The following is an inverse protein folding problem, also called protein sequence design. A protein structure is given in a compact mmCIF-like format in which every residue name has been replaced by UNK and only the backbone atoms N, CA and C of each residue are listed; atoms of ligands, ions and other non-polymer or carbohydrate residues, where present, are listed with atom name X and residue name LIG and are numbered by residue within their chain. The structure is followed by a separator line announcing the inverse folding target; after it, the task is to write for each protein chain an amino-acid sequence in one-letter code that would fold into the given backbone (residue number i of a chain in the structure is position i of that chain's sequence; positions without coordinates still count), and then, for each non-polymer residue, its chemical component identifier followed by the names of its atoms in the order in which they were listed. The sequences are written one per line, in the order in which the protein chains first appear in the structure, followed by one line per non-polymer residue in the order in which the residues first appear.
data_IF_043062825703
#
_entry.id   IF_043062825703
#
_cell.length_a   1.000
_cell.length_b   1.000
_cell.length_c   1.000
_cell.angle_alpha   90.00
_cell.angle_beta   90.00
_cell.angle_gamma   90.00
#
_symmetry.space_group_name_H-M   'P 1'
#
loop_
_entity.id
_entity.type
_entity.pdbx_description
1 polymer ?
#
# COMPACT_ATOMS: atom_id res chain seq x y z
N UNK A 1 -64.08 -27.38 -8.98
CA UNK A 1 -63.17 -28.57 -9.47
C UNK A 1 -62.08 -27.78 -8.60
N UNK A 2 -62.25 -28.25 -7.13
CA UNK A 2 -61.50 -29.15 -6.35
C UNK A 2 -59.63 -28.57 -5.82
N UNK A 3 -59.56 -28.21 -4.59
CA UNK A 3 -58.28 -28.34 -4.10
C UNK A 3 -57.62 -29.65 -4.68
N UNK A 4 -56.23 -29.66 -4.22
CA UNK A 4 -55.03 -30.94 -3.96
C UNK A 4 -54.54 -30.41 -3.37
N UNK A 5 -54.67 -30.97 -1.82
CA UNK A 5 -53.52 -31.38 -0.73
C UNK A 5 -52.85 -32.01 -0.92
N UNK A 6 -51.85 -32.20 -0.17
CA UNK A 6 -50.52 -33.36 0.07
C UNK A 6 -49.36 -32.69 1.12
N UNK A 7 -49.06 -32.82 2.39
CA UNK A 7 -49.19 -34.18 2.88
C UNK A 7 -48.37 -35.12 2.78
N UNK A 8 -47.43 -34.98 3.57
CA UNK A 8 -46.41 -36.11 4.18
C UNK A 8 -45.83 -36.07 5.81
N UNK A 9 -45.31 -35.96 6.67
CA UNK A 9 -45.32 -36.34 7.97
C UNK A 9 -44.15 -35.83 8.87
N UNK A 10 -44.46 -35.29 10.20
CA UNK A 10 -43.80 -35.19 11.05
C UNK A 10 -43.76 -36.41 12.05
N UNK A 11 -42.48 -36.89 12.78
CA UNK A 11 -42.36 -38.07 13.38
C UNK A 11 -42.04 -37.42 14.64
N UNK A 12 -42.47 -37.85 16.32
CA UNK A 12 -41.94 -37.42 17.09
C UNK A 12 -41.29 -38.19 18.49
N UNK A 13 -40.77 -37.77 18.91
CA UNK A 13 -40.53 -38.00 20.41
C UNK A 13 -39.75 -39.44 20.58
N UNK A 14 -38.65 -39.16 21.72
CA UNK A 14 -38.46 -40.02 22.96
C UNK A 14 -39.32 -41.65 22.89
N UNK A 15 -37.98 -42.25 23.69
CA UNK A 15 -38.23 -42.83 24.61
C UNK A 15 -36.74 -43.36 25.79
N UNK A 16 -36.80 -43.02 26.76
CA UNK A 16 -36.03 -43.73 27.46
C UNK A 16 -36.17 -45.06 28.47
N UNK A 17 -34.94 -46.23 28.07
CA UNK A 17 -34.66 -46.82 29.08
C UNK A 17 -33.05 -47.04 29.99
N UNK A 18 -33.50 -47.01 30.81
CA UNK A 18 -32.19 -46.95 32.25
C UNK A 18 -32.65 -48.46 32.41
N UNK A 19 -30.76 -48.96 33.32
CA UNK A 19 -30.74 -50.17 34.45
C UNK A 19 -29.83 -51.35 33.28
N UNK A 20 -29.06 -51.84 33.86
CA UNK A 20 -28.40 -52.11 35.20
C UNK A 20 -27.14 -52.34 35.66
N UNK A 21 -26.31 -51.76 36.31
CA UNK A 21 -25.34 -52.60 37.27
C UNK A 21 -24.37 -53.27 37.03
N UNK A 22 -22.77 -52.90 37.15
CA UNK A 22 -22.39 -54.38 37.89
C UNK A 22 -20.94 -53.70 38.34
N UNK A 23 -20.86 -53.34 39.58
CA UNK A 23 -19.22 -53.17 40.38
C UNK A 23 -18.00 -53.52 39.89
N UNK A 24 -17.25 -52.91 40.10
CA UNK A 24 -15.62 -53.01 41.49
C UNK A 24 -15.20 -52.36 41.14
N UNK A 25 -14.48 -51.55 42.03
CA UNK A 25 -13.30 -51.42 42.52
C UNK A 25 -11.54 -51.35 41.67
N UNK A 26 -10.47 -50.68 41.91
CA UNK A 26 -10.36 -49.59 42.51
C UNK A 26 -8.77 -49.40 41.74
N UNK A 27 -8.51 -48.00 41.93
CA UNK A 27 -7.42 -47.69 42.05
C UNK A 27 -6.60 -47.39 40.60
N UNK A 28 -6.20 -46.45 40.08
CA UNK A 28 -5.47 -45.98 39.17
C UNK A 28 -5.77 -44.44 38.53
N UNK A 29 -6.44 -43.59 38.86
CA UNK A 29 -6.34 -42.15 38.28
C UNK A 29 -6.52 -40.72 39.42
N UNK A 30 -5.48 -40.91 39.89
CA UNK A 30 -5.17 -39.69 40.97
C UNK A 30 -4.20 -38.76 40.54
N UNK A 31 -3.14 -38.56 39.14
CA UNK A 31 -2.26 -37.75 39.07
C UNK A 31 -2.17 -37.27 37.81
N UNK A 32 -3.26 -37.54 37.13
CA UNK A 32 -4.11 -37.24 35.68
C UNK A 32 -5.12 -35.81 35.33
N UNK A 33 -5.63 -35.45 36.64
CA UNK A 33 -6.66 -34.22 36.91
C UNK A 33 -6.10 -32.89 37.68
N UNK A 34 -4.94 -33.48 38.25
CA UNK A 34 -4.30 -32.27 38.80
C UNK A 34 -3.30 -31.48 37.75
N UNK A 35 -2.47 -32.12 37.17
CA UNK A 35 -1.80 -31.08 35.61
C UNK A 35 -2.76 -30.65 34.20
N UNK A 36 -4.38 -30.54 34.49
CA UNK A 36 -4.77 -30.38 33.36
C UNK A 36 -5.31 -28.55 34.31
N UNK A 37 -5.54 -28.15 35.61
CA UNK A 37 -5.62 -27.30 36.18
C UNK A 37 -4.68 -25.97 36.44
N UNK A 38 -3.93 -26.47 36.20
CA UNK A 38 -2.39 -26.12 36.46
C UNK A 38 -1.63 -25.12 34.99
N UNK A 39 -2.37 -25.42 33.16
CA UNK A 39 -2.18 -24.78 32.29
C UNK A 39 -3.56 -23.69 31.73
N UNK A 40 -4.30 -23.55 32.64
CA UNK A 40 -5.13 -22.73 32.26
C UNK A 40 -5.86 -21.77 33.13
N UNK A 41 -4.41 -20.94 33.96
CA UNK A 41 -4.63 -19.70 34.54
C UNK A 41 -4.59 -18.85 33.10
N UNK A 42 -5.15 -19.25 32.34
CA UNK A 42 -5.80 -18.14 31.27
C UNK A 42 -5.41 -16.60 32.08
N UNK A 43 -4.24 -16.16 31.69
CA UNK A 43 -4.13 -14.63 31.08
C UNK A 43 -5.21 -14.53 30.82
N UNK A 44 -6.33 -14.49 31.10
CA UNK A 44 -7.37 -12.87 30.62
C UNK A 44 -6.25 -11.72 30.28
N UNK A 45 -5.20 -12.02 29.32
CA UNK A 45 -4.68 -10.60 29.51
C UNK A 45 -5.67 -9.69 29.26
N UNK A 46 -5.83 -8.58 29.73
CA UNK A 46 -7.10 -7.67 29.58
C UNK A 46 -6.78 -7.16 28.39
N UNK A 47 -7.94 -7.30 27.55
CA UNK A 47 -7.95 -6.15 26.13
C UNK A 47 -7.18 -5.09 25.92
N UNK A 48 -6.05 -4.73 25.24
CA UNK A 48 -5.33 -3.72 24.97
C UNK A 48 -6.23 -2.90 24.67
N UNK A 49 -5.63 -1.75 24.88
CA UNK A 49 -6.90 -0.21 24.75
C UNK A 49 -5.74 0.96 24.25
N UNK A 50 -6.59 0.91 23.09
CA UNK A 50 -5.95 2.38 22.14
C UNK A 50 -7.21 3.43 21.90
N UNK A 51 -6.15 4.79 22.68
CA UNK A 51 -6.73 5.93 23.05
C UNK A 51 -6.27 7.09 21.79
N UNK A 52 -7.62 7.32 21.62
CA UNK A 52 -7.46 8.47 20.56
C UNK A 52 -8.65 9.72 21.02
N UNK A 53 -8.46 10.81 20.20
CA UNK A 53 -9.56 11.86 20.38
C UNK A 53 -10.73 11.51 20.16
N UNK A 54 -11.81 12.26 20.36
CA UNK A 54 -13.58 11.88 20.22
C UNK A 54 -13.44 13.39 18.71
N UNK A 55 -14.73 13.18 18.59
CA UNK A 55 -15.61 14.42 17.64
C UNK A 55 -14.51 13.82 16.13
N UNK A 56 -14.49 14.98 15.20
CA UNK A 56 -14.35 14.84 14.04
C UNK A 56 -13.17 14.06 13.80
N UNK A 57 -12.80 13.15 13.05
CA UNK A 57 -12.06 11.89 13.12
C UNK A 57 -11.56 12.61 11.47
N UNK A 58 -9.64 11.85 11.64
CA UNK A 58 -8.74 12.01 10.49
C UNK A 58 -8.60 10.99 9.80
N UNK A 59 -7.61 10.49 8.71
CA UNK A 59 -6.79 9.58 8.45
C UNK A 59 -5.74 9.32 9.15
N UNK A 60 -5.60 10.33 9.94
CA UNK A 60 -3.78 10.23 11.10
C UNK A 60 -4.16 9.13 11.95
N UNK A 61 -5.12 9.47 13.07
CA UNK A 61 -5.17 8.60 14.21
C UNK A 61 -6.28 7.60 13.74
N UNK A 62 -7.09 7.41 12.46
CA UNK A 62 -7.17 5.40 11.96
C UNK A 62 -6.02 5.42 11.34
N UNK A 63 -5.27 5.24 10.90
CA UNK A 63 -4.15 4.74 10.02
C UNK A 63 -3.26 4.10 11.15
N UNK A 64 -2.99 4.80 12.27
CA UNK A 64 -2.07 4.87 13.45
C UNK A 64 -3.09 3.28 14.23
N UNK A 65 -4.12 3.70 14.45
CA UNK A 65 -5.13 2.67 15.03
C UNK A 65 -5.09 1.31 14.23
N UNK A 66 -4.87 1.60 13.16
CA UNK A 66 -5.28 0.27 12.33
C UNK A 66 -3.86 -0.75 12.01
N UNK A 67 -2.30 0.31 12.18
CA UNK A 67 -1.47 0.12 11.91
C UNK A 67 -0.63 -0.90 13.33
N UNK A 68 -1.52 -0.68 14.49
CA UNK A 68 -1.02 -1.12 15.78
C UNK A 68 -2.06 -2.59 15.64
N UNK A 69 -3.42 -2.31 15.31
CA UNK A 69 -4.06 -3.57 14.88
C UNK A 69 -3.58 -4.55 14.23
N UNK A 70 -2.15 -4.83 13.61
CA UNK A 70 -1.45 -5.51 12.85
C UNK A 70 -0.65 -6.26 13.89
N UNK A 71 -0.35 -5.84 15.03
CA UNK A 71 0.61 -6.74 15.73
C UNK A 71 0.26 -7.36 16.81
N UNK A 72 0.57 -8.67 17.24
CA UNK A 72 -0.01 -9.66 18.50
C UNK A 72 -0.15 -8.46 19.31
N UNK A 73 0.26 -7.92 19.99
CA UNK A 73 -0.33 -7.30 21.21
C UNK A 73 -1.86 -6.65 20.80
N UNK A 74 -2.20 -5.88 20.06
CA UNK A 74 -3.01 -5.00 19.63
C UNK A 74 -4.10 -5.42 18.48
N UNK A 75 -3.47 -6.45 18.18
CA UNK A 75 -4.89 -7.09 17.13
C UNK A 75 -6.17 -6.83 17.97
N UNK A 76 -6.67 -7.64 18.67
CA UNK A 76 -8.15 -7.42 19.48
C UNK A 76 -7.94 -6.01 20.20
N UNK A 77 -7.26 -5.26 20.21
CA UNK A 77 -7.45 -3.74 21.13
C UNK A 77 -8.87 -3.20 20.95
N UNK A 78 -9.23 -2.83 22.09
CA UNK A 78 -10.21 -2.02 22.00
C UNK A 78 -10.30 -0.65 21.72
N UNK A 79 -10.75 0.53 20.89
CA UNK A 79 -10.25 1.89 20.69
C UNK A 79 -11.41 2.56 21.59
N UNK A 80 -10.54 3.55 22.21
CA UNK A 80 -11.50 4.69 22.88
C UNK A 80 -11.56 5.40 22.24
N UNK A 81 -12.27 6.43 22.05
CA UNK A 81 -12.28 7.88 21.20
C UNK A 81 -12.79 8.61 22.41
N UNK A 82 -12.18 9.68 23.75
CA UNK A 82 -12.12 10.34 24.08
C UNK A 82 -11.41 11.50 24.36
N UNK A 83 -11.14 13.17 24.82
CA UNK A 83 -10.64 13.75 25.42
C UNK A 83 -9.95 14.43 26.68
N UNK A 84 -10.77 13.17 27.53
CA UNK A 84 -11.23 13.34 29.00
C UNK A 84 -9.73 12.19 29.08
N UNK A 85 -8.10 13.31 29.89
CA UNK A 85 -7.11 12.95 29.98
C UNK A 85 -6.65 11.70 31.17
N UNK A 86 -7.99 11.63 32.19
CA UNK A 86 -8.01 10.21 33.34
C UNK A 86 -8.33 9.20 32.50
N UNK A 87 -9.06 9.04 31.16
CA UNK A 87 -9.42 7.88 30.62
C UNK A 87 -8.08 7.86 29.71
N UNK A 88 -7.51 8.60 29.44
CA UNK A 88 -6.33 8.28 28.25
C UNK A 88 -5.15 7.96 29.38
N UNK A 89 -4.70 8.25 30.69
CA UNK A 89 -4.18 7.75 31.10
C UNK A 89 -4.11 5.90 31.54
N UNK A 90 -5.20 5.64 31.44
CA UNK A 90 -5.48 4.15 31.51
C UNK A 90 -5.83 3.37 30.08
N UNK A 91 -5.10 4.00 29.21
CA UNK A 91 -5.34 3.35 27.62
C UNK A 91 -3.55 2.85 27.83
N UNK A 92 -3.60 1.76 27.11
CA UNK A 92 -2.16 1.37 26.87
C UNK A 92 -1.01 1.79 26.24
N UNK A 93 -1.80 2.49 24.92
CA UNK A 93 -1.56 3.51 23.95
C UNK A 93 -1.84 4.25 23.41
N UNK A 94 -1.72 5.48 23.17
CA UNK A 94 -2.29 6.69 23.13
C UNK A 94 -1.72 7.22 21.56
N UNK A 95 -2.97 7.77 20.40
CA UNK A 95 -2.73 8.12 19.45
C UNK A 95 -3.18 9.66 19.21
N UNK A 96 -2.71 10.68 18.75
CA UNK A 96 -3.55 12.14 17.89
C UNK A 96 -3.93 12.67 19.17
N UNK A 97 -3.75 12.52 20.51
CA UNK A 97 -4.29 13.05 21.81
C UNK A 97 -3.21 12.94 22.84
N UNK A 98 -3.38 13.94 24.04
CA UNK A 98 -3.01 14.05 25.14
C UNK A 98 -1.89 14.80 25.61
N UNK A 99 -1.13 16.08 24.21
CA UNK A 99 -0.48 16.65 24.25
C UNK A 99 1.15 16.31 24.14
N UNK A 100 1.21 15.44 24.46
CA UNK A 100 2.49 14.69 24.33
C UNK A 100 3.19 13.32 23.27
N UNK A 101 4.20 13.32 23.20
CA UNK A 101 5.11 12.33 22.46
C UNK A 101 6.07 11.81 23.33
N UNK A 102 5.97 10.33 23.66
CA UNK A 102 6.92 9.67 24.52
C UNK A 102 6.49 8.13 23.76
N UNK A 103 7.86 7.94 23.40
CA UNK A 103 8.00 6.15 22.93
C UNK A 103 7.78 5.44 24.06
N UNK A 104 8.60 5.84 25.43
CA UNK A 104 8.47 4.73 26.33
C UNK A 104 7.08 4.62 27.32
N UNK A 105 6.63 5.73 26.95
CA UNK A 105 5.51 6.10 27.48
C UNK A 105 3.77 5.36 26.38
N UNK A 106 4.52 5.27 25.70
CA UNK A 106 3.20 4.59 24.31
C UNK A 106 2.45 5.93 24.37
N UNK A 107 3.00 7.64 24.20
CA UNK A 107 2.09 8.62 23.69
C UNK A 107 2.31 9.09 22.57
N UNK A 108 1.54 8.95 21.63
CA UNK A 108 2.38 9.58 20.31
C UNK A 108 1.11 10.80 19.87
N UNK A 109 1.18 11.99 20.20
CA UNK A 109 0.91 12.83 19.81
C UNK A 109 1.71 13.88 19.57
N UNK A 110 1.44 14.48 17.95
CA UNK A 110 2.65 15.42 17.54
C UNK A 110 1.90 17.00 17.92
N UNK A 111 0.78 17.26 18.74
CA UNK A 111 0.23 18.47 18.25
C UNK A 111 1.64 19.44 19.28
N UNK A 112 2.18 19.24 19.35
CA UNK A 112 3.47 19.84 20.63
C UNK A 112 3.87 20.98 19.26
N UNK A 113 3.87 22.35 19.98
CA UNK A 113 4.54 23.18 18.83
C UNK A 113 5.69 22.83 18.65
N UNK A 114 6.93 22.59 19.60
CA UNK A 114 8.10 22.87 19.87
C UNK A 114 8.82 21.18 18.84
N UNK A 115 7.33 20.51 18.59
CA UNK A 115 7.58 18.90 17.81
C UNK A 115 7.84 19.47 16.24
N UNK A 116 8.76 18.86 15.38
CA UNK A 116 9.59 19.07 14.96
C UNK A 116 9.90 17.64 13.65
N UNK A 117 10.23 16.72 14.09
CA UNK A 117 10.46 15.10 13.89
C UNK A 117 10.21 14.77 12.67
N UNK A 118 10.58 14.17 11.53
CA UNK A 118 10.49 13.79 10.63
C UNK A 118 10.93 12.28 10.89
N UNK A 119 10.64 11.68 9.77
CA UNK A 119 11.32 9.77 9.83
C UNK A 119 12.41 9.34 10.07
N UNK A 120 13.34 10.28 9.44
CA UNK A 120 14.69 9.89 9.62
C UNK A 120 15.26 11.16 8.97
N UNK A 121 16.44 11.31 8.46
CA UNK A 121 17.23 12.47 8.19
C UNK A 121 17.34 12.92 6.50
N UNK A 122 16.83 12.40 5.96
CA UNK A 122 15.89 12.06 4.06
C UNK A 122 14.57 12.57 4.39
N UNK A 123 13.94 12.23 5.51
CA UNK A 123 12.26 12.60 4.90
C UNK A 123 12.17 13.62 6.11
N UNK A 124 12.08 15.22 5.48
CA UNK A 124 11.28 16.36 6.52
C UNK A 124 10.38 16.68 6.74
N UNK A 125 9.28 15.54 6.54
CA UNK A 125 7.81 16.28 6.51
C UNK A 125 7.93 15.43 8.10
N UNK A 126 7.01 16.78 9.02
CA UNK A 126 6.54 17.14 10.23
C UNK A 126 6.00 15.36 10.49
N UNK A 127 6.18 14.22 11.30
CA UNK A 127 5.48 13.39 11.61
C UNK A 127 3.84 13.52 12.17
N UNK A 128 2.58 13.17 11.85
CA UNK A 128 1.52 12.94 12.35
C UNK A 128 1.67 11.71 13.35
N UNK A 129 0.53 11.21 13.98
CA UNK A 129 0.33 9.94 14.96
C UNK A 129 0.36 9.18 13.95
N UNK A 130 0.22 8.86 12.78
CA UNK A 130 0.23 7.69 11.71
C UNK A 130 1.89 7.53 11.33
N UNK A 131 3.05 8.51 11.39
CA UNK A 131 4.20 8.45 11.40
C UNK A 131 4.92 8.37 12.36
N UNK A 132 4.59 8.65 13.37
CA UNK A 132 5.14 8.29 15.07
C UNK A 132 5.01 6.91 15.32
N UNK A 133 3.92 6.34 14.87
CA UNK A 133 3.32 4.72 15.20
C UNK A 133 4.43 4.24 14.01
N UNK A 134 4.00 4.79 12.49
CA UNK A 134 5.25 4.28 11.54
C UNK A 134 6.84 3.97 11.87
N UNK A 135 7.24 5.11 12.30
CA UNK A 135 8.74 5.38 12.90
C UNK A 135 8.77 4.31 14.13
N UNK A 136 8.36 3.91 14.55
CA UNK A 136 8.59 2.97 16.09
C UNK A 136 8.03 1.56 15.70
N UNK A 137 7.19 1.35 15.20
CA UNK A 137 6.11 0.31 14.86
C UNK A 137 6.06 -0.41 13.57
N UNK A 138 6.71 0.48 12.54
CA UNK A 138 6.49 0.21 10.38
C UNK A 138 7.16 -1.16 10.36
N UNK A 139 8.23 -1.46 10.66
CA UNK A 139 9.15 -2.58 10.54
C UNK A 139 8.25 -4.18 11.00
N UNK A 140 7.91 -3.81 12.89
CA UNK A 140 7.14 -4.98 13.38
C UNK A 140 5.50 -4.97 12.10
N UNK A 141 5.09 -4.04 12.05
CA UNK A 141 3.83 -4.15 10.84
C UNK A 141 4.11 -5.25 10.04
N UNK A 142 5.10 -4.62 9.42
CA UNK A 142 5.25 -5.48 7.94
C UNK A 142 5.87 -7.11 8.51
N UNK A 143 6.75 -7.30 9.49
CA UNK A 143 7.44 -8.87 9.97
C UNK A 143 6.00 -9.41 10.20
N UNK A 144 4.98 -8.82 11.11
CA UNK A 144 4.14 -9.55 12.05
C UNK A 144 2.65 -9.27 11.40
N UNK A 145 1.93 -8.49 10.45
CA UNK A 145 0.71 -8.03 10.20
C UNK A 145 1.19 -8.86 8.92
N UNK A 146 2.43 -8.74 7.96
CA UNK A 146 2.69 -8.98 6.60
C UNK A 146 3.01 -10.59 6.39
N UNK A 147 3.65 -10.85 7.55
CA UNK A 147 4.92 -12.33 7.48
C UNK A 147 5.88 -12.28 6.63
N UNK A 148 6.76 -11.35 6.49
CA UNK A 148 8.05 -10.74 5.61
C UNK A 148 8.97 -10.85 6.96
N UNK A 149 9.82 -11.90 6.41
CA UNK A 149 10.78 -12.55 7.03
C UNK A 149 11.81 -12.07 6.40
N UNK A 150 12.22 -11.47 4.91
CA UNK A 150 13.12 -11.58 4.84
C UNK A 150 13.67 -9.37 5.07
N UNK A 151 14.96 -9.94 5.89
CA UNK A 151 15.02 -8.25 6.66
C UNK A 151 15.52 -7.18 5.90
N UNK A 152 16.15 -7.57 4.57
CA UNK A 152 16.58 -6.49 3.53
C UNK A 152 15.44 -6.00 2.77
N UNK A 153 13.99 -6.98 2.28
CA UNK A 153 13.05 -6.79 2.12
C UNK A 153 12.16 -5.79 3.00
N UNK A 154 12.41 -6.31 4.06
CA UNK A 154 11.41 -5.21 4.97
C UNK A 154 11.97 -3.48 5.38
N UNK A 155 13.48 -3.71 5.48
CA UNK A 155 14.40 -2.71 5.20
C UNK A 155 13.63 -1.42 3.71
N UNK A 156 13.61 -2.36 2.24
CA UNK A 156 13.49 -1.57 1.39
C UNK A 156 11.88 -1.32 1.38
N UNK A 157 10.95 -1.86 1.87
CA UNK A 157 10.01 -1.40 2.42
C UNK A 157 9.50 -0.64 3.32
N UNK A 158 10.08 -0.48 4.10
CA UNK A 158 9.71 0.56 5.19
C UNK A 158 9.87 1.72 4.53
N UNK A 159 10.98 2.26 3.69
CA UNK A 159 11.52 3.46 3.31
C UNK A 159 10.23 3.91 2.32
N UNK A 160 10.11 2.36 1.39
CA UNK A 160 9.12 2.96 -0.08
C UNK A 160 7.63 2.81 0.62
N UNK A 161 7.11 2.42 1.47
CA UNK A 161 5.67 2.59 1.73
C UNK A 161 5.90 3.87 2.75
N UNK A 162 6.62 4.23 3.58
CA UNK A 162 6.79 5.71 3.95
C UNK A 162 6.38 6.95 3.12
N UNK A 163 7.62 6.96 2.48
CA UNK A 163 7.28 7.70 1.09
C UNK A 163 6.26 7.95 0.22
N UNK A 164 5.25 6.83 -0.32
CA UNK A 164 4.21 6.20 -1.20
C UNK A 164 3.37 6.85 -1.12
N UNK A 165 3.39 6.84 0.78
CA UNK A 165 1.79 6.67 1.63
C UNK A 165 1.90 7.39 2.67
N UNK A 166 2.63 7.19 3.83
CA UNK A 166 2.79 7.59 5.15
C UNK A 166 3.17 8.85 5.20
N UNK A 167 3.96 9.48 4.04
CA UNK A 167 4.41 10.91 4.08
C UNK A 167 3.34 11.79 3.59
N UNK A 168 2.22 10.95 2.87
CA UNK A 168 1.24 12.12 2.63
C UNK A 168 0.43 12.60 3.43
N UNK A 169 0.04 11.73 4.63
CA UNK A 169 -0.47 11.60 5.49
C UNK A 169 -0.24 11.98 6.40
N UNK A 170 0.73 12.25 6.91
CA UNK A 170 2.04 12.77 7.62
C UNK A 170 1.44 14.57 7.18
N UNK A 171 2.14 15.18 6.05
CA UNK A 171 1.96 16.18 5.66
C UNK A 171 0.67 16.81 5.40
N UNK A 172 -0.77 16.14 4.97
CA UNK A 172 -1.81 16.89 5.29
C UNK A 172 -2.29 16.67 6.31
N UNK A 173 -1.74 15.84 7.49
CA UNK A 173 -2.60 16.62 8.77
C UNK A 173 -1.69 17.52 9.35
N UNK A 174 -0.34 17.98 8.94
CA UNK A 174 0.26 18.76 9.24
C UNK A 174 -0.10 20.24 8.17
N UNK A 175 -0.76 19.92 8.01
CA UNK A 175 -1.42 21.22 6.65
C UNK A 175 -0.37 21.33 5.52
N UNK A 176 0.46 20.37 5.45
CA UNK A 176 1.60 20.64 4.83
C UNK A 176 0.82 20.80 2.71
N UNK A 177 1.49 21.64 2.50
CA UNK A 177 0.61 21.67 0.50
C UNK A 177 1.68 20.59 -0.13
N UNK A 178 1.16 19.76 -0.95
CA UNK A 178 1.93 18.85 -1.77
C UNK A 178 2.70 19.64 -3.17
N UNK A 179 2.90 20.85 -3.22
CA UNK A 179 3.47 21.76 -4.16
C UNK A 179 3.04 23.22 -3.81
N UNK A 180 3.78 24.20 -4.48
CA UNK A 180 3.96 25.43 -4.13
C UNK A 180 2.74 26.29 -5.45
N UNK A 181 2.08 27.12 -5.33
CA UNK A 181 1.44 28.00 -5.87
C UNK A 181 0.04 27.39 -6.01
N UNK A 182 -0.70 27.39 -7.17
CA UNK A 182 -2.16 27.16 -7.74
C UNK A 182 -2.41 25.94 -8.44
N UNK A 183 -3.20 24.94 -7.74
CA UNK A 183 -3.75 23.88 -8.61
C UNK A 183 -4.11 24.05 -9.85
N UNK A 184 -3.63 23.23 -11.15
CA UNK A 184 -4.29 23.71 -12.32
C UNK A 184 -5.89 22.37 -12.00
N UNK A 185 -6.12 21.37 -10.92
CA UNK A 185 -7.45 20.61 -10.66
C UNK A 185 -7.65 19.94 -9.31
N UNK A 186 -8.71 20.09 -8.88
CA UNK A 186 -8.99 19.35 -7.91
C UNK A 186 -9.37 17.68 -8.13
N UNK A 187 -8.62 17.54 -6.43
CA UNK A 187 -8.68 15.84 -6.59
C UNK A 187 -9.13 15.68 -5.05
N UNK A 188 -10.24 14.83 -5.29
CA UNK A 188 -11.67 14.77 -4.13
C UNK A 188 -11.78 13.56 -3.41
N UNK A 189 -10.90 12.56 -4.19
CA UNK A 189 -10.54 10.91 -3.64
C UNK A 189 -9.56 10.55 -3.66
N UNK A 190 -8.76 11.20 -2.36
CA UNK A 190 -7.77 10.80 -1.85
C UNK A 190 -8.02 10.03 -0.69
N UNK A 191 -7.48 9.59 0.22
CA UNK A 191 -8.05 8.80 1.33
C UNK A 191 -8.52 9.78 2.10
N UNK A 192 -7.36 10.52 2.44
CA UNK A 192 -8.19 11.81 2.95
C UNK A 192 -9.64 12.14 3.04
N UNK A 193 -9.95 12.20 1.75
CA UNK A 193 -11.34 12.87 1.43
C UNK A 193 -12.83 11.40 1.37
N UNK A 194 -11.94 10.46 1.07
CA UNK A 194 -12.45 9.03 1.35
C UNK A 194 -13.02 8.98 3.17
N UNK A 195 -12.39 8.92 4.25
CA UNK A 195 -12.11 9.08 5.02
C UNK A 195 -13.55 9.84 5.64
N UNK A 196 -13.05 11.44 5.34
CA UNK A 196 -13.49 12.56 5.45
C UNK A 196 -15.10 12.41 5.42
N UNK A 197 -15.47 11.63 4.65
CA UNK A 197 -17.18 11.20 4.04
C UNK A 197 -17.55 10.86 4.89
N UNK A 198 -16.48 9.86 5.82
CA UNK A 198 -17.25 9.22 6.75
C UNK A 198 -17.87 10.05 8.31
N UNK A 199 -17.08 11.52 8.12
CA UNK A 199 -17.48 12.29 9.46
C UNK A 199 -18.81 12.90 9.64
N UNK A 200 -19.64 12.58 10.49
CA UNK A 200 -20.99 13.28 10.26
C UNK A 200 -21.02 14.33 9.72
N UNK A 201 -22.57 15.00 9.05
CA UNK A 201 -22.26 16.42 8.14
C UNK A 201 -23.16 17.28 9.01
N UNK A 202 -23.08 18.92 8.93
CA UNK A 202 -24.24 19.57 9.51
C UNK A 202 -25.46 19.11 9.33
N UNK A 203 -26.26 18.30 9.08
CA UNK A 203 -27.65 18.12 8.83
C UNK A 203 -27.84 16.61 9.99
N UNK A 204 -26.70 15.71 10.15
CA UNK A 204 -27.11 14.92 10.93
C UNK A 204 -26.76 14.91 12.34
N UNK A 205 -28.14 14.89 13.42
CA UNK A 205 -28.12 15.33 14.77
C UNK A 205 -28.18 13.79 15.29
N UNK A 206 -28.54 12.88 15.05
CA UNK A 206 -28.58 11.55 16.00
C UNK A 206 -27.42 10.15 15.27
N UNK A 207 -25.96 10.66 14.93
CA UNK A 207 -25.65 9.59 14.48
C UNK A 207 -24.00 9.20 15.38
N UNK A 208 -23.85 7.64 15.40
CA UNK A 208 -22.60 7.27 16.12
C UNK A 208 -21.26 7.25 15.51
N UNK A 209 -20.77 8.39 15.57
CA UNK A 209 -19.87 8.78 15.41
C UNK A 209 -18.64 7.34 15.27
N UNK A 210 -18.80 6.63 16.79
CA UNK A 210 -18.22 5.64 16.55
C UNK A 210 -17.95 4.57 15.12
N UNK A 211 -19.19 4.41 15.03
CA UNK A 211 -19.81 3.51 13.99
C UNK A 211 -18.65 3.79 12.56
N UNK A 212 -19.16 5.23 12.89
CA UNK A 212 -18.66 5.77 11.43
C UNK A 212 -17.23 5.43 11.35
N UNK A 213 -16.49 5.83 12.49
CA UNK A 213 -14.93 5.55 12.75
C UNK A 213 -14.73 4.66 12.45
N UNK A 214 -15.15 3.18 12.73
CA UNK A 214 -14.99 1.76 12.23
C UNK A 214 -15.09 1.61 11.24
N UNK A 215 -16.15 2.36 10.44
CA UNK A 215 -16.53 2.15 8.85
C UNK A 215 -15.26 2.76 8.03
N UNK A 216 -14.42 3.79 8.42
CA UNK A 216 -13.82 4.50 8.04
C UNK A 216 -12.41 3.41 8.11
N UNK A 217 -12.19 2.99 9.68
CA UNK A 217 -10.97 2.38 9.77
C UNK A 217 -10.75 1.30 8.67
N UNK A 218 -12.24 0.50 8.60
CA UNK A 218 -12.34 -0.74 7.43
C UNK A 218 -11.61 0.05 5.86
N UNK A 219 -12.11 1.02 5.57
CA UNK A 219 -11.68 1.83 4.34
C UNK A 219 -9.80 1.97 4.52
N UNK A 220 -9.51 2.40 5.67
CA UNK A 220 -8.13 2.96 5.89
C UNK A 220 -7.26 1.32 6.18
N UNK A 221 -7.94 0.40 6.56
CA UNK A 221 -7.54 -0.99 6.54
C UNK A 221 -7.18 -1.38 5.38
N UNK A 222 -8.52 -1.28 3.97
CA UNK A 222 -8.27 -1.75 2.68
C UNK A 222 -7.11 -1.37 1.88
N UNK A 223 -6.77 -0.03 2.34
CA UNK A 223 -6.13 0.52 1.49
C UNK A 223 -4.55 0.30 2.10
N UNK A 224 -4.39 0.23 3.09
CA UNK A 224 -3.20 0.30 3.88
C UNK A 224 -2.85 -1.46 3.47
N UNK A 225 -3.38 -2.93 3.85
CA UNK A 225 -3.49 -3.77 2.88
C UNK A 225 -2.88 -3.52 1.18
N UNK A 226 -3.75 -2.98 1.06
CA UNK A 226 -3.55 -3.42 -0.96
C UNK A 226 -2.42 -2.33 -1.14
N UNK A 227 -1.90 -1.20 -0.74
CA UNK A 227 -0.61 -1.29 -0.30
C UNK A 227 0.97 -1.97 -0.06
N UNK A 228 0.46 -2.71 0.88
CA UNK A 228 1.70 -3.29 1.50
C UNK A 228 1.81 -4.08 0.53
N UNK A 229 0.70 -5.55 0.17
CA UNK A 229 0.66 -6.51 -0.98
C UNK A 229 1.15 -5.97 -1.83
N UNK A 230 0.92 -4.71 -2.31
CA UNK A 230 1.21 -4.15 -4.28
C UNK A 230 2.80 -4.07 -3.68
N UNK A 231 3.44 -3.59 -2.91
CA UNK A 231 4.53 -3.02 -2.90
C UNK A 231 5.61 -4.33 -2.49
N UNK A 232 5.12 -4.79 -1.76
CA UNK A 232 5.69 -6.37 -1.15
C UNK A 232 5.97 -7.64 -2.39
N UNK A 233 4.88 -7.68 -2.77
CA UNK A 233 4.63 -8.59 -3.92
C UNK A 233 5.24 -8.50 -5.26
N UNK A 234 4.56 -7.40 -5.71
CA UNK A 234 4.65 -6.90 -7.34
C UNK A 234 5.93 -5.96 -7.76
N UNK A 235 5.87 -5.05 -7.06
CA UNK A 235 6.67 -4.02 -6.77
C UNK A 235 8.25 -4.44 -6.62
N UNK A 236 8.53 -4.94 -5.57
CA UNK A 236 9.93 -5.89 -4.92
C UNK A 236 10.29 -6.51 -6.09
N UNK A 237 9.33 -7.41 -6.35
CA UNK A 237 9.50 -8.61 -7.51
C UNK A 237 10.13 -7.80 -8.65
N UNK A 238 9.83 -6.78 -9.28
CA UNK A 238 10.19 -6.43 -10.27
C UNK A 238 12.00 -6.02 -10.36
N UNK A 239 12.34 -5.31 -8.86
CA UNK A 239 13.77 -4.73 -9.13
C UNK A 239 14.25 -5.82 -9.92
N UNK A 240 14.25 -6.89 -9.81
CA UNK A 240 15.54 -7.85 -10.34
C UNK A 240 15.67 -7.57 -11.76
N UNK A 241 13.91 -7.81 -12.11
CA UNK A 241 13.29 -8.30 -13.81
C UNK A 241 14.38 -6.97 -14.20
N UNK A 242 14.09 -5.52 -13.99
CA UNK A 242 14.57 -4.46 -14.43
C UNK A 242 15.84 -4.19 -14.02
N UNK A 243 17.13 -4.48 -13.11
CA UNK A 243 18.20 -4.71 -13.05
C UNK A 243 18.56 -5.79 -14.01
N UNK A 244 18.52 -7.01 -14.41
CA UNK A 244 19.01 -7.85 -15.26
C UNK A 244 18.33 -7.36 -16.57
N UNK A 245 17.34 -6.19 -17.46
CA UNK A 245 17.19 -5.35 -18.64
C UNK A 245 18.47 -4.45 -18.42
N UNK A 246 18.68 -3.29 -17.07
CA UNK A 246 19.58 -2.54 -17.46
C UNK A 246 20.84 -3.03 -17.53
N UNK A 247 21.26 -4.12 -17.07
CA UNK A 247 22.56 -4.93 -16.86
C UNK A 247 22.99 -5.39 -19.44
N UNK A 248 22.00 -6.14 -18.99
CA UNK A 248 21.67 -6.70 -20.52
C UNK A 248 21.50 -5.24 -21.76
N UNK A 249 21.43 -4.08 -21.55
CA UNK A 249 20.82 -3.14 -22.19
C UNK A 249 21.93 -3.33 -23.50
N UNK A 250 22.84 -2.81 -23.70
CA UNK A 250 23.77 -3.24 -24.37
C UNK A 250 23.87 -4.34 -25.34
N UNK A 251 23.85 -5.64 -24.95
CA UNK A 251 23.17 -7.11 -25.49
C UNK A 251 21.80 -6.29 -26.61
N UNK A 252 21.32 -5.79 -26.14
CA UNK A 252 19.84 -5.55 -26.54
C UNK A 252 19.67 -4.50 -27.76
N UNK A 253 20.50 -3.77 -27.24
CA UNK A 253 20.64 -2.07 -28.18
C UNK A 253 21.59 -1.84 -27.76
N UNK A 254 22.82 -1.33 -28.95
CA UNK A 254 24.04 -0.64 -29.26
C UNK A 254 23.95 0.29 -28.41
N UNK A 255 23.39 1.42 -28.46
CA UNK A 255 23.55 2.63 -27.46
C UNK A 255 23.79 2.63 -25.89
N UNK A 256 23.29 1.42 -25.58
CA UNK A 256 23.06 0.92 -23.82
C UNK A 256 21.47 2.17 -23.39
N UNK A 257 20.55 2.90 -24.42
CA UNK A 257 19.66 3.95 -23.67
C UNK A 257 18.55 3.25 -23.59
N UNK A 258 18.28 1.94 -23.87
CA UNK A 258 17.48 1.22 -24.08
C UNK A 258 17.19 -0.05 -23.51
N UNK A 259 16.22 -0.55 -22.82
CA UNK A 259 16.15 -1.76 -21.90
C UNK A 259 15.10 -2.43 -22.15
N UNK A 260 15.19 -3.55 -22.59
CA UNK A 260 13.90 -5.11 -22.88
C UNK A 260 14.15 -5.95 -21.96
N UNK A 261 12.31 -5.47 -21.52
CA UNK A 261 11.63 -6.30 -20.07
C UNK A 261 11.15 -7.94 -20.91
N UNK A 262 11.80 -8.41 -20.61
CA UNK A 262 11.16 -9.60 -20.49
C UNK A 262 9.84 -10.82 -19.79
N UNK A 263 9.76 -9.70 -18.84
CA UNK A 263 8.53 -10.11 -18.50
C UNK A 263 7.61 -8.00 -17.67
N UNK A 264 6.51 -7.61 -18.86
CA UNK A 264 5.97 -6.51 -18.41
C UNK A 264 5.86 -6.54 -16.53
N UNK A 265 6.77 -5.75 -16.43
CA UNK A 265 6.82 -5.66 -14.59
C UNK A 265 6.87 -3.59 -14.22
N UNK A 266 6.61 -3.30 -13.11
CA UNK A 266 6.61 -1.48 -13.11
C UNK A 266 7.83 -1.55 -12.56
N UNK A 267 8.82 -0.95 -13.84
CA UNK A 267 9.43 -0.86 -13.94
C UNK A 267 10.23 0.39 -14.03
N UNK A 268 9.80 1.31 -13.78
CA UNK A 268 9.81 3.25 -13.70
C UNK A 268 10.94 3.38 -12.75
N UNK A 269 10.20 3.84 -10.97
CA UNK A 269 10.92 3.64 -10.14
C UNK A 269 12.32 3.55 -10.14
N UNK A 270 12.03 1.84 -10.62
CA UNK A 270 13.48 0.97 -9.95
C UNK A 270 14.47 1.42 -11.29
N UNK A 271 14.57 1.94 -12.12
CA UNK A 271 15.09 2.65 -13.49
C UNK A 271 16.11 3.73 -12.32
N UNK A 272 15.39 4.39 -11.37
CA UNK A 272 16.14 5.70 -11.29
C UNK A 272 17.16 4.91 -10.06
N UNK A 273 16.32 3.92 -9.13
CA UNK A 273 17.57 3.64 -8.14
C UNK A 273 18.56 2.58 -8.63
N UNK A 274 18.28 2.05 -9.67
CA UNK A 274 19.65 1.38 -10.46
C UNK A 274 20.35 2.23 -11.07
N UNK A 275 19.96 3.19 -11.73
CA UNK A 275 20.80 4.34 -12.49
C UNK A 275 21.65 4.43 -10.95
N UNK A 276 20.93 5.17 -10.20
CA UNK A 276 22.24 5.63 -9.08
C UNK A 276 23.06 4.87 -8.68
N UNK A 277 22.55 3.43 -8.35
CA UNK A 277 23.18 2.30 -7.92
C UNK A 277 24.72 2.03 -8.98
N UNK A 278 24.25 2.06 -10.03
CA UNK A 278 25.49 1.48 -11.29
C UNK A 278 25.88 2.93 -11.41
N UNK A 279 26.03 3.86 -11.04
CA UNK A 279 26.43 5.36 -11.48
C UNK A 279 26.34 5.75 -12.90
N UNK A 280 24.71 5.42 -13.83
CA UNK A 280 24.62 5.77 -15.17
C UNK A 280 23.28 6.57 -14.83
N UNK A 281 22.98 7.76 -13.89
CA UNK A 281 22.05 8.43 -14.04
C UNK A 281 21.38 9.09 -15.39
N UNK A 282 20.01 8.93 -15.64
CA UNK A 282 19.47 9.17 -17.27
C UNK A 282 20.08 8.98 -18.06
N UNK A 283 20.52 7.77 -18.19
CA UNK A 283 21.14 7.01 -19.46
C UNK A 283 20.51 5.94 -19.76
N UNK A 284 19.20 5.33 -19.20
CA UNK A 284 18.25 4.72 -19.95
C UNK A 284 16.78 6.01 -20.57
N UNK A 285 16.53 5.84 -21.51
CA UNK A 285 15.72 6.79 -22.18
C UNK A 285 14.33 6.19 -22.73
N UNK A 286 14.44 4.39 -22.65
CA UNK A 286 13.57 3.45 -23.68
C UNK A 286 13.18 2.39 -22.92
N UNK A 287 11.97 2.06 -22.61
CA UNK A 287 11.97 0.32 -22.43
C UNK A 287 10.74 -0.23 -22.82
N UNK A 288 11.54 -1.07 -23.97
CA UNK A 288 10.93 -1.67 -24.58
C UNK A 288 9.88 -3.35 -24.26
N UNK A 289 9.13 -3.50 -24.45
CA UNK A 289 8.65 -4.55 -23.41
C UNK A 289 7.12 -5.45 -24.21
N UNK A 290 6.76 -6.51 -24.29
CA UNK A 290 5.37 -7.31 -24.49
C UNK A 290 4.62 -7.20 -23.25
N UNK A 291 3.35 -6.47 -23.49
CA UNK A 291 2.03 -6.28 -22.61
C UNK A 291 1.34 -7.76 -22.41
N UNK A 292 0.87 -7.91 -20.92
CA UNK A 292 -0.48 -8.76 -21.08
C UNK A 292 -0.95 -9.96 -22.25
N UNK A 293 -1.03 -9.17 -23.09
CA UNK A 293 -1.76 -9.42 -24.52
C UNK A 293 -0.52 -9.77 -25.11
N UNK A 294 0.68 -9.70 -25.51
CA UNK A 294 1.70 -9.95 -26.27
C UNK A 294 1.71 -8.91 -27.25
N UNK A 295 1.17 -7.79 -27.04
CA UNK A 295 1.46 -6.30 -27.67
C UNK A 295 2.76 -6.11 -27.47
N UNK A 296 3.66 -5.50 -28.63
CA UNK A 296 4.78 -4.67 -28.25
C UNK A 296 4.16 -3.30 -28.11
N UNK A 297 5.29 -2.87 -26.92
CA UNK A 297 5.13 -1.35 -26.72
C UNK A 297 6.57 -1.00 -26.32
N UNK A 298 6.62 0.47 -26.64
CA UNK A 298 7.63 1.18 -26.12
C UNK A 298 7.23 2.50 -25.22
N UNK A 299 7.84 2.67 -23.80
CA UNK A 299 7.63 3.06 -23.16
C UNK A 299 8.94 3.99 -23.47
N UNK A 300 8.86 5.71 -22.92
CA UNK A 300 10.17 6.72 -22.83
C UNK A 300 10.27 6.57 -21.10
N UNK A 301 11.12 7.08 -20.83
CA UNK A 301 11.37 6.96 -19.17
C UNK A 301 11.47 8.69 -18.76
N UNK A 302 10.20 8.87 -18.10
CA UNK A 302 10.62 10.01 -17.22
C UNK A 302 11.82 10.56 -16.50
N UNK A 303 12.16 12.15 -16.45
CA UNK A 303 12.72 12.45 -14.98
C UNK A 303 11.98 12.50 -13.88
N UNK A 304 12.88 11.47 -13.04
CA UNK A 304 12.71 11.33 -10.93
C UNK A 304 11.90 12.53 -11.01
N UNK A 305 10.69 12.11 -10.12
CA UNK A 305 10.11 12.96 -9.60
C UNK A 305 9.19 14.01 -10.80
N UNK A 306 9.38 14.62 -11.58
CA UNK A 306 8.95 15.11 -12.85
C UNK A 306 7.42 14.99 -13.49
N UNK A 307 6.81 13.80 -12.99
CA UNK A 307 5.40 13.53 -13.32
C UNK A 307 6.18 12.64 -15.56
N UNK A 308 5.05 13.74 -16.10
CA UNK A 308 4.99 13.27 -17.42
C UNK A 308 6.31 14.22 -18.10
N UNK A 309 7.34 15.07 -17.43
CA UNK A 309 8.74 15.63 -17.68
C UNK A 309 9.39 14.33 -18.68
N UNK A 310 9.23 14.29 -20.30
CA UNK A 310 10.15 12.96 -20.15
C UNK A 310 11.27 13.34 -20.35
N UNK A 311 12.57 12.57 -20.31
CA UNK A 311 14.38 12.18 -20.35
C UNK A 311 14.20 12.78 -22.06
N UNK A 312 13.43 11.99 -22.92
CA UNK A 312 13.31 11.70 -24.41
C UNK A 312 12.07 11.50 -24.79
N UNK A 313 11.18 12.10 -25.31
CA UNK A 313 10.23 11.95 -26.30
C UNK A 313 10.48 11.63 -27.66
N UNK A 314 9.39 10.46 -28.29
CA UNK A 314 9.35 9.77 -29.83
C UNK A 314 9.40 11.68 -30.41
N UNK A 315 9.50 11.28 -31.80
CA UNK A 315 9.57 12.14 -32.75
C UNK A 315 8.63 12.86 -32.88
N UNK A 316 8.45 14.41 -32.99
CA UNK A 316 7.21 15.64 -32.92
C UNK A 316 6.15 15.23 -34.18
N UNK A 317 6.68 14.44 -35.22
CA UNK A 317 6.41 14.73 -36.31
C UNK A 317 5.18 13.05 -36.08
N UNK A 318 6.04 12.45 -35.28
CA UNK A 318 5.15 10.94 -35.27
C UNK A 318 3.82 10.99 -34.39
N UNK A 319 3.93 11.82 -33.55
CA UNK A 319 3.35 11.94 -32.17
C UNK A 319 1.70 12.34 -32.39
N UNK A 320 0.74 11.31 -32.18
CA UNK A 320 -0.72 11.35 -32.82
C UNK A 320 -1.22 10.84 -33.72
N UNK A 321 0.05 9.99 -34.12
CA UNK A 321 -0.19 9.78 -35.91
C UNK A 321 -0.71 7.89 -35.45
N UNK A 322 -1.11 7.09 -35.81
CA UNK A 322 -1.39 5.88 -36.28
C UNK A 322 -1.50 4.70 -37.51
N UNK A 323 -1.46 3.77 -37.39
CA UNK A 323 -1.42 2.72 -38.54
C UNK A 323 -0.74 3.29 -39.66
N UNK A 324 -1.68 3.44 -40.93
CA UNK A 324 -1.02 3.57 -42.39
C UNK A 324 -0.48 5.02 -42.44
N UNK A 325 -1.31 6.14 -41.55
CA UNK A 325 -0.66 7.51 -41.38
C UNK A 325 0.47 7.20 -40.50
N UNK A 326 1.26 7.00 -39.59
CA UNK A 326 2.41 6.62 -38.99
C UNK A 326 3.47 5.56 -39.79
N UNK A 327 2.82 4.63 -40.64
CA UNK A 327 3.86 4.03 -40.90
C UNK A 327 4.23 5.25 -42.51
N UNK A 328 3.83 5.61 -43.06
CA UNK A 328 3.73 6.79 -44.27
C UNK A 328 4.62 7.76 -43.55
N UNK A 329 4.46 8.55 -42.48
CA UNK A 329 5.43 9.38 -42.07
C UNK A 329 6.87 9.07 -41.70
N UNK A 330 6.68 7.56 -40.45
CA UNK A 330 8.19 7.16 -40.45
C UNK A 330 8.60 6.31 -41.20
N UNK A 331 8.38 6.31 -42.03
CA UNK A 331 8.98 4.68 -43.03
C UNK A 331 9.01 3.56 -42.55
N UNK A 332 8.54 3.04 -41.32
CA UNK A 332 8.79 1.48 -40.66
C UNK A 332 7.23 1.26 -40.16
N UNK A 333 7.77 0.01 -40.89
CA UNK A 333 6.24 -0.99 -41.19
C UNK A 333 6.13 -1.35 -39.64
N UNK A 334 4.81 -1.53 -39.88
CA UNK A 334 4.37 -2.70 -38.42
C UNK A 334 4.49 -1.49 -37.08
N UNK A 335 4.32 -0.19 -37.20
CA UNK A 335 4.24 0.64 -36.25
C UNK A 335 2.76 1.27 -35.93
N UNK A 336 2.10 0.62 -34.58
CA UNK A 336 0.56 0.92 -34.84
C UNK A 336 0.08 2.33 -34.52
N UNK A 337 0.83 2.57 -33.25
CA UNK A 337 0.57 4.22 -33.12
C UNK A 337 1.71 4.96 -31.80
N UNK A 338 1.95 6.20 -32.22
CA UNK A 338 2.53 6.84 -30.81
C UNK A 338 1.77 8.15 -30.08
N UNK A 339 1.51 8.19 -28.75
CA UNK A 339 0.89 8.93 -27.98
C UNK A 339 0.85 10.61 -28.60
N UNK A 340 0.10 11.17 -28.07
CA UNK A 340 0.55 13.02 -28.45
C UNK A 340 1.59 13.46 -28.54
N UNK A 341 1.29 13.31 -26.67
CA UNK A 341 2.50 13.49 -25.61
C UNK A 341 4.01 12.67 -26.16
N UNK A 342 4.06 11.82 -26.70
CA UNK A 342 4.91 11.02 -27.19
C UNK A 342 5.65 9.93 -26.29
N UNK A 343 4.87 9.52 -24.88
CA UNK A 343 5.10 8.95 -23.95
C UNK A 343 5.77 7.52 -23.92
N UNK A 344 4.33 7.10 -24.83
CA UNK A 344 4.31 5.61 -25.13
C UNK A 344 3.96 5.42 -26.79
N UNK A 345 4.28 4.35 -27.13
CA UNK A 345 4.18 3.51 -28.76
C UNK A 345 3.74 1.85 -28.69
N UNK A 346 3.33 1.28 -29.93
CA UNK A 346 2.91 0.33 -29.44
C UNK A 346 3.44 -0.16 -31.11
N UNK A 347 3.90 -1.26 -31.76
CA UNK A 347 3.96 -1.67 -32.85
C UNK A 347 3.63 -3.43 -32.78
N UNK A 348 4.11 -3.85 -34.29
CA UNK A 348 3.80 -5.59 -34.56
C UNK A 348 5.07 -5.89 -34.16
N UNK A 349 5.91 -6.13 -33.56
CA UNK A 349 7.22 -6.44 -33.03
C UNK A 349 8.20 -5.46 -32.81
N UNK A 350 9.00 -6.28 -32.32
CA UNK A 350 10.51 -5.74 -31.29
C UNK A 350 10.87 -4.54 -32.53
N UNK A 351 11.25 -5.54 -33.33
CA UNK A 351 12.17 -4.50 -34.66
C UNK A 351 11.51 -3.46 -34.93
N UNK A 352 9.91 -2.90 -35.68
CA UNK A 352 9.74 -1.80 -35.79
C UNK A 352 9.81 -0.68 -34.62
N UNK A 353 9.52 -1.25 -33.30
CA UNK A 353 9.83 -0.31 -32.00
C UNK A 353 11.29 0.10 -31.41
N UNK A 354 12.48 -0.64 -32.30
CA UNK A 354 13.82 -0.50 -32.02
C UNK A 354 13.70 0.70 -33.02
N UNK A 355 13.54 0.15 -34.54
CA UNK A 355 13.55 1.28 -35.42
C UNK A 355 12.80 2.70 -34.84
N UNK A 356 11.72 2.52 -34.56
CA UNK A 356 11.22 4.15 -33.54
C UNK A 356 12.32 4.47 -32.71
N UNK A 357 12.47 3.84 -31.79
CA UNK A 357 13.95 4.45 -30.93
C UNK A 357 15.03 4.90 -31.59
N UNK A 358 15.28 4.21 -32.66
CA UNK A 358 16.62 4.87 -33.90
C UNK A 358 16.51 6.20 -34.31
N UNK A 359 15.23 5.45 -35.25
CA UNK A 359 14.52 7.56 -35.25
C UNK A 359 14.79 8.32 -34.40
N UNK A 360 13.87 8.18 -33.55
CA UNK A 360 13.98 8.86 -31.87
C UNK A 360 15.83 10.00 -31.54
N UNK A 361 16.88 8.77 -31.64
CA UNK A 361 17.94 9.04 -31.43
C UNK A 361 19.05 9.87 -32.26
N UNK A 362 18.34 9.45 -33.60
CA UNK A 362 19.02 9.78 -34.64
C UNK A 362 18.84 11.34 -34.68
N UNK A 363 17.38 11.51 -34.62
CA UNK A 363 16.70 13.32 -34.77
C UNK A 363 17.26 14.26 -33.70
N UNK A 364 17.44 13.35 -32.47
CA UNK A 364 18.34 14.35 -31.05
C UNK A 364 20.21 13.95 -31.48
N UNK A 365 20.69 13.85 -32.48
CA UNK A 365 21.74 13.42 -32.43
C UNK A 365 22.69 12.09 -31.59
N UNK A 366 21.98 11.60 -30.97
CA UNK A 366 22.65 10.59 -30.18
C UNK A 366 22.76 9.16 -30.88
N UNK A 367 24.33 8.87 -30.48
CA UNK A 367 25.03 7.56 -31.64
C UNK A 367 24.38 6.79 -31.05
N UNK A 368 24.02 5.63 -31.65
CA UNK A 368 23.74 4.30 -31.36
C UNK A 368 24.61 3.37 -32.43
#
# INVERSE_FOLDING_TARGET
MKLLTSKYPKISKDIFQRNNIILRKKNQTSNFKKLLCRSFIFYSAMQKVIGTHSGRFHTDEILASVMLKFLPEYKDAKIIRTRDQALLDKCDIVVDVGGIYDHEKKRYDHHQREFNEGLDENHNIRLSSAGLIYKHYGKEVLRKGFNITDENKVNILYDKIYTTLIESIDALDNGINQYEGEAKYQINTTLQHRVNRFNPNFLEDDVDENERFMLASDVVKDEFCSFVNYYSNIWYEAKTITLEAVKNRYNFHKSGRVIFLQKHCPYSDHIYNIEKELNIKDQILFCIYKDRYNNCRCGTVSKENEGFNLRLPFPASFRGLKNEALVKESNIEGLSFVHYSGFTSAGDNIECLVKLVEATLKENGISY
#
